data_IF_656916506428
#
_entry.id   IF_656916506428
#
_cell.length_a   1.000
_cell.length_b   1.000
_cell.length_c   1.000
_cell.angle_alpha   90.00
_cell.angle_beta   90.00
_cell.angle_gamma   90.00
#
_symmetry.space_group_name_H-M   'P 1'
#
loop_
_entity.id
_entity.type
_entity.pdbx_description
1 polymer ?
#
# COMPACT_ATOMS: atom_id res chain seq x y z
N UNK A 1 18.50 -48.61 65.16
CA UNK A 1 17.30 -48.68 65.12
C UNK A 1 16.81 -47.50 64.61
N UNK A 2 15.77 -48.40 63.45
CA UNK A 2 14.41 -47.65 62.64
C UNK A 2 14.71 -46.76 62.12
N UNK A 3 14.42 -46.11 60.84
CA UNK A 3 13.99 -47.11 59.61
C UNK A 3 13.86 -46.39 58.33
N UNK A 4 13.83 -46.88 57.65
CA UNK A 4 13.91 -46.56 55.82
C UNK A 4 12.48 -45.92 55.35
N UNK A 5 11.65 -44.68 55.03
CA UNK A 5 10.68 -44.57 54.57
C UNK A 5 10.76 -44.14 53.02
N UNK A 6 10.53 -45.12 52.04
CA UNK A 6 10.47 -44.51 50.22
C UNK A 6 8.97 -44.38 50.10
N UNK A 7 9.50 -43.27 49.61
CA UNK A 7 8.27 -42.71 48.39
C UNK A 7 8.55 -42.93 46.75
N UNK A 8 8.42 -43.57 46.04
CA UNK A 8 8.41 -43.60 44.90
C UNK A 8 6.85 -42.96 44.09
N UNK A 9 7.32 -41.68 43.23
CA UNK A 9 5.75 -42.27 42.51
C UNK A 9 6.61 -41.14 40.92
N UNK A 10 6.49 -42.19 40.34
CA UNK A 10 6.22 -42.18 38.93
C UNK A 10 5.97 -40.80 37.99
N UNK A 11 7.07 -40.74 36.51
CA UNK A 11 6.75 -40.01 35.61
C UNK A 11 5.98 -40.74 34.89
N UNK A 12 5.66 -40.56 34.05
CA UNK A 12 5.78 -39.61 32.78
C UNK A 12 4.63 -38.95 32.42
N UNK A 13 4.87 -37.85 31.69
CA UNK A 13 3.90 -37.25 30.37
C UNK A 13 4.08 -36.66 29.47
N UNK A 14 4.75 -36.70 28.47
CA UNK A 14 5.34 -36.79 26.83
C UNK A 14 3.54 -36.06 26.35
N UNK A 15 3.83 -34.89 26.44
CA UNK A 15 3.03 -34.51 25.10
C UNK A 15 3.83 -34.37 23.81
N UNK A 16 3.51 -35.50 23.07
CA UNK A 16 3.96 -35.38 21.41
C UNK A 16 2.38 -35.01 20.44
N UNK A 17 2.99 -34.01 19.67
CA UNK A 17 1.72 -34.33 18.43
C UNK A 17 1.52 -32.62 18.51
N UNK A 18 2.23 -32.04 17.02
CA UNK A 18 1.54 -32.23 16.07
C UNK A 18 2.49 -31.06 15.24
N UNK A 19 3.11 -31.47 14.64
CA UNK A 19 3.97 -31.37 13.52
C UNK A 19 2.69 -31.51 12.04
N UNK A 20 2.52 -30.06 11.32
CA UNK A 20 1.85 -30.23 10.29
C UNK A 20 2.56 -30.34 8.94
N UNK A 21 2.66 -31.15 8.10
CA UNK A 21 3.16 -31.88 7.54
C UNK A 21 2.53 -31.20 6.02
N UNK A 22 3.47 -30.51 5.44
CA UNK A 22 3.57 -29.97 4.35
C UNK A 22 4.08 -31.00 2.98
N UNK A 23 2.62 -31.64 2.41
CA UNK A 23 2.82 -32.48 1.53
C UNK A 23 2.77 -31.72 0.37
N UNK A 24 4.23 -32.11 -0.39
CA UNK A 24 4.61 -31.84 -1.66
C UNK A 24 3.65 -32.70 -2.70
N UNK A 25 3.09 -31.98 -3.29
CA UNK A 25 2.66 -32.98 -4.71
C UNK A 25 3.68 -32.34 -6.25
N UNK A 26 4.37 -32.79 -6.24
CA UNK A 26 4.70 -32.77 -7.81
C UNK A 26 4.11 -33.72 -9.06
N UNK A 27 3.80 -32.72 -9.14
CA UNK A 27 3.40 -33.84 -10.93
C UNK A 27 4.08 -32.74 -12.05
N UNK A 28 5.28 -32.92 -13.00
CA UNK A 28 5.42 -34.34 -13.20
C UNK A 28 4.74 -34.81 -14.58
N UNK A 29 5.08 -33.67 -15.67
CA UNK A 29 4.82 -33.27 -17.59
C UNK A 29 6.32 -33.26 -17.87
N UNK A 30 6.85 -33.86 -18.43
CA UNK A 30 7.80 -33.96 -19.25
C UNK A 30 6.69 -34.16 -20.66
N UNK A 31 7.36 -33.17 -21.79
CA UNK A 31 6.72 -33.34 -23.16
C UNK A 31 7.77 -32.51 -23.79
N UNK A 32 8.56 -32.64 -24.84
CA UNK A 32 8.84 -32.47 -26.21
C UNK A 32 9.66 -31.24 -26.65
N UNK A 33 11.23 -32.05 -26.87
CA UNK A 33 11.61 -31.96 -27.83
C UNK A 33 11.28 -31.18 -29.24
N UNK A 34 11.69 -30.01 -29.21
CA UNK A 34 12.28 -29.32 -30.54
C UNK A 34 13.70 -28.60 -30.87
N UNK A 35 14.37 -29.68 -31.53
CA UNK A 35 16.04 -29.29 -32.04
C UNK A 35 15.96 -29.56 -33.47
N UNK A 36 16.26 -28.78 -33.62
CA UNK A 36 16.97 -28.26 -35.31
C UNK A 36 16.71 -26.95 -35.51
N UNK A 37 18.94 -26.78 -35.60
CA UNK A 37 19.49 -26.62 -36.86
C UNK A 37 18.40 -26.12 -37.96
N UNK A 38 19.56 -24.85 -38.59
CA UNK A 38 21.03 -24.55 -38.75
C UNK A 38 21.04 -23.17 -39.90
N UNK A 39 21.89 -23.08 -40.42
CA UNK A 39 22.75 -21.94 -40.78
C UNK A 39 22.54 -20.62 -41.44
N UNK A 40 23.25 -19.55 -41.43
CA UNK A 40 23.17 -18.67 -42.26
C UNK A 40 24.41 -17.76 -41.93
N UNK A 41 25.22 -17.76 -43.17
CA UNK A 41 25.95 -16.96 -43.28
C UNK A 41 25.53 -15.29 -43.91
N UNK A 42 26.56 -14.50 -43.30
CA UNK A 42 26.97 -13.02 -44.20
C UNK A 42 28.16 -12.48 -43.47
N UNK A 43 29.03 -12.49 -45.07
CA UNK A 43 30.10 -11.56 -44.91
C UNK A 43 29.63 -10.10 -45.07
N UNK A 44 30.93 -9.55 -44.34
CA UNK A 44 31.15 -7.90 -44.87
C UNK A 44 30.49 -7.17 -44.74
N UNK A 45 31.60 -6.40 -43.78
CA UNK A 45 31.90 -4.89 -44.54
C UNK A 45 32.17 -4.52 -43.28
N UNK A 46 34.07 -4.31 -43.48
CA UNK A 46 34.97 -3.53 -43.37
C UNK A 46 34.76 -1.52 -43.15
N UNK A 47 35.24 -1.25 -42.07
CA UNK A 47 35.54 0.24 -41.92
C UNK A 47 36.66 0.33 -40.88
N UNK A 48 37.57 0.29 -41.11
CA UNK A 48 38.64 1.38 -40.82
C UNK A 48 38.30 2.67 -40.45
N UNK A 49 38.29 2.83 -39.14
CA UNK A 49 38.46 4.41 -38.83
C UNK A 49 39.58 4.74 -37.78
N UNK A 50 40.60 5.07 -38.30
CA UNK A 50 41.58 5.99 -38.00
C UNK A 50 41.46 6.38 -36.33
N UNK A 51 42.34 5.93 -35.26
CA UNK A 51 42.81 6.60 -34.44
C UNK A 51 43.48 8.41 -34.41
N UNK A 52 42.58 8.85 -33.10
CA UNK A 52 43.78 9.51 -32.56
C UNK A 52 43.29 9.86 -31.21
N UNK A 53 43.57 9.50 -30.38
CA UNK A 53 44.72 10.64 -29.31
C UNK A 53 43.72 11.13 -28.39
N UNK A 54 44.32 10.63 -27.18
CA UNK A 54 44.76 11.35 -25.98
C UNK A 54 44.07 12.11 -24.79
N UNK A 55 43.68 11.40 -24.11
CA UNK A 55 43.11 12.18 -23.09
C UNK A 55 43.43 11.36 -21.66
N UNK A 56 44.28 11.38 -21.62
CA UNK A 56 45.37 10.77 -20.20
C UNK A 56 44.77 11.44 -18.08
N UNK A 57 43.55 10.70 -18.50
CA UNK A 57 42.78 10.69 -16.98
C UNK A 57 43.58 9.89 -16.08
N UNK A 58 44.05 10.15 -15.52
CA UNK A 58 44.74 9.94 -14.34
C UNK A 58 43.62 9.26 -13.03
N UNK A 59 43.20 7.60 -13.41
CA UNK A 59 42.37 6.29 -12.39
C UNK A 59 43.55 6.20 -11.63
N UNK A 60 43.38 6.51 -10.57
CA UNK A 60 44.17 6.82 -9.07
C UNK A 60 43.80 4.76 -8.92
N UNK A 61 44.72 4.16 -8.77
CA UNK A 61 44.87 2.52 -8.47
C UNK A 61 44.05 2.33 -7.42
N UNK A 62 42.35 2.05 -7.71
CA UNK A 62 41.59 1.49 -6.34
C UNK A 62 42.57 -0.27 -6.33
N UNK A 63 43.22 -0.36 -5.64
CA UNK A 63 43.30 -1.51 -4.68
C UNK A 63 42.65 -2.62 -5.74
N UNK A 64 43.98 -3.80 -5.96
CA UNK A 64 43.73 -5.12 -6.58
C UNK A 64 43.03 -5.68 -5.27
N UNK A 65 42.14 -6.42 -5.65
CA UNK A 65 41.45 -7.26 -4.79
C UNK A 65 42.49 -8.42 -4.29
N UNK A 66 43.30 -8.02 -3.22
CA UNK A 66 43.52 -9.31 -2.56
C UNK A 66 43.16 -10.53 -2.89
N UNK A 67 43.44 -11.52 -3.73
CA UNK A 67 42.71 -12.92 -3.87
C UNK A 67 43.04 -13.41 -3.22
N UNK A 68 41.71 -13.71 -2.04
CA UNK A 68 41.61 -14.28 -0.30
C UNK A 68 42.40 -15.29 -0.74
N UNK A 69 43.38 -16.04 0.11
CA UNK A 69 43.95 -17.12 -0.17
C UNK A 69 43.12 -18.13 0.46
N UNK A 70 43.21 -19.54 0.06
CA UNK A 70 41.82 -20.53 0.19
C UNK A 70 41.49 -20.07 1.84
N UNK A 71 40.50 -20.30 2.62
CA UNK A 71 40.06 -20.50 3.63
C UNK A 71 41.33 -21.63 4.67
N UNK A 72 41.27 -22.74 4.07
CA UNK A 72 41.86 -23.66 4.72
C UNK A 72 43.56 -22.74 4.77
N UNK A 73 44.31 -22.39 4.18
CA UNK A 73 45.51 -21.52 4.68
C UNK A 73 45.27 -20.48 5.33
N UNK A 74 44.40 -19.87 5.48
CA UNK A 74 44.32 -18.31 6.46
C UNK A 74 44.02 -18.90 7.76
N UNK A 75 43.09 -19.87 7.66
CA UNK A 75 42.84 -20.63 9.13
C UNK A 75 43.46 -21.50 9.94
N UNK A 76 44.54 -21.78 9.06
CA UNK A 76 46.12 -22.45 9.45
C UNK A 76 47.41 -21.27 9.82
N UNK A 77 46.87 -20.13 9.16
CA UNK A 77 48.20 -19.27 9.26
C UNK A 77 47.77 -18.86 10.77
N UNK A 78 46.44 -18.53 11.35
CA UNK A 78 45.45 -17.96 12.38
C UNK A 78 46.08 -18.65 13.41
N UNK A 79 45.75 -20.15 13.77
CA UNK A 79 46.42 -21.11 14.56
C UNK A 79 48.20 -21.23 14.66
N UNK A 80 48.35 -20.90 13.46
CA UNK A 80 49.97 -21.04 13.52
C UNK A 80 50.38 -19.60 14.30
N UNK A 81 50.46 -18.30 13.92
CA UNK A 81 49.82 -17.09 14.82
C UNK A 81 49.66 -16.79 16.51
N UNK A 82 48.65 -18.52 16.58
CA UNK A 82 48.18 -18.19 18.18
C UNK A 82 46.56 -16.94 18.26
N UNK A 83 46.26 -16.80 17.05
CA UNK A 83 44.90 -15.66 17.07
C UNK A 83 44.08 -16.48 17.26
N UNK A 84 43.85 -17.56 16.89
CA UNK A 84 42.84 -18.71 16.99
C UNK A 84 43.07 -20.33 18.03
N UNK A 85 42.55 -21.17 18.51
CA UNK A 85 42.57 -22.12 18.85
C UNK A 85 42.35 -23.65 17.88
N UNK A 86 43.14 -24.45 17.81
CA UNK A 86 42.49 -25.87 16.66
C UNK A 86 41.15 -26.07 16.93
N UNK A 87 40.79 -25.51 18.28
CA UNK A 87 39.31 -26.20 18.62
C UNK A 87 38.14 -24.96 17.85
N UNK A 88 38.45 -23.63 18.06
CA UNK A 88 38.00 -22.76 16.93
C UNK A 88 38.38 -22.95 15.60
N UNK A 89 39.76 -23.62 14.84
CA UNK A 89 39.78 -23.72 13.59
C UNK A 89 39.19 -24.75 13.04
N UNK A 90 38.51 -25.82 14.26
CA UNK A 90 37.92 -27.16 13.59
C UNK A 90 36.36 -26.78 13.35
N UNK A 91 35.74 -25.96 14.51
CA UNK A 91 34.67 -25.09 14.35
C UNK A 91 34.42 -24.36 13.23
N UNK A 92 35.34 -22.99 12.68
CA UNK A 92 35.30 -22.39 11.52
C UNK A 92 35.39 -23.40 10.05
N UNK A 93 36.17 -24.42 10.12
CA UNK A 93 36.05 -25.54 8.97
C UNK A 93 34.80 -25.89 8.98
N UNK A 94 34.15 -26.53 9.85
CA UNK A 94 33.05 -27.02 10.58
C UNK A 94 31.65 -26.21 9.30
N UNK A 95 31.69 -24.86 10.05
CA UNK A 95 30.38 -24.28 9.56
C UNK A 95 30.82 -23.47 7.99
N UNK A 96 32.24 -23.77 7.53
CA UNK A 96 32.53 -23.59 6.07
C UNK A 96 32.26 -25.06 5.52
N UNK A 97 32.00 -25.94 5.95
CA UNK A 97 31.41 -26.72 5.31
C UNK A 97 29.88 -27.20 4.72
N UNK A 98 29.50 -26.69 5.90
CA UNK A 98 27.88 -26.50 5.82
C UNK A 98 27.78 -25.53 4.11
N UNK A 99 27.27 -26.13 3.24
CA UNK A 99 27.13 -25.18 2.12
C UNK A 99 26.00 -23.90 2.83
N UNK A 100 26.88 -22.67 2.44
CA UNK A 100 25.80 -21.61 2.69
C UNK A 100 25.03 -21.72 1.83
N UNK A 101 23.23 -21.67 2.44
CA UNK A 101 22.36 -21.99 1.31
C UNK A 101 22.67 -20.68 0.14
N UNK A 102 22.61 -21.04 -1.05
CA UNK A 102 23.14 -20.39 -1.98
C UNK A 102 22.35 -18.48 -2.08
N UNK A 103 21.53 -18.31 -0.91
CA UNK A 103 20.95 -17.17 -0.48
C UNK A 103 22.00 -15.73 -0.10
N UNK A 104 22.73 -16.00 0.15
CA UNK A 104 24.15 -15.14 0.49
C UNK A 104 25.53 -14.81 -0.89
N UNK A 105 24.99 -15.46 -1.51
CA UNK A 105 26.09 -15.50 -2.91
C UNK A 105 24.85 -14.42 -3.87
N UNK A 106 23.99 -14.52 -4.11
CA UNK A 106 22.97 -13.84 -4.55
C UNK A 106 22.31 -12.74 -4.55
N UNK A 107 22.66 -12.50 -2.82
CA UNK A 107 23.01 -11.12 -2.45
C UNK A 107 23.68 -10.05 -2.39
N UNK A 108 25.16 -10.79 -2.89
CA UNK A 108 26.37 -10.07 -3.33
C UNK A 108 26.42 -10.25 -4.90
N UNK A 109 25.70 -10.86 -5.76
CA UNK A 109 25.54 -10.70 -7.22
C UNK A 109 24.23 -9.65 -7.38
N UNK A 110 23.68 -9.69 -6.19
CA UNK A 110 22.38 -8.18 -6.74
C UNK A 110 23.10 -7.12 -6.52
N UNK A 111 24.36 -6.94 -5.49
CA UNK A 111 25.22 -5.78 -5.31
C UNK A 111 25.49 -5.10 -6.57
N UNK A 112 25.97 -6.02 -7.43
CA UNK A 112 27.20 -5.62 -8.42
C UNK A 112 26.27 -5.94 -10.03
N UNK A 113 25.32 -6.15 -9.69
CA UNK A 113 24.47 -6.27 -11.29
C UNK A 113 22.73 -5.35 -11.33
N UNK A 114 23.17 -4.48 -10.49
CA UNK A 114 22.39 -3.41 -10.42
C UNK A 114 21.96 -2.47 -11.75
N UNK A 115 22.44 -2.70 -12.74
CA UNK A 115 22.65 -1.47 -13.43
C UNK A 115 21.10 -1.66 -14.72
N UNK A 116 21.27 -2.76 -15.52
CA UNK A 116 20.44 -3.12 -16.92
C UNK A 116 19.20 -3.61 -16.63
N UNK A 117 18.50 -4.51 -16.14
CA UNK A 117 17.45 -5.04 -15.59
C UNK A 117 16.84 -4.60 -15.12
N UNK A 118 16.95 -4.09 -13.66
CA UNK A 118 16.09 -2.86 -12.65
C UNK A 118 15.75 -1.85 -13.88
N UNK A 119 16.64 -0.94 -14.51
CA UNK A 119 16.43 0.03 -14.92
C UNK A 119 15.81 0.30 -16.01
N UNK A 120 15.24 -0.71 -17.11
CA UNK A 120 14.66 -1.60 -17.90
C UNK A 120 13.19 -2.07 -16.96
N UNK A 121 12.81 -2.16 -16.32
CA UNK A 121 11.58 -2.53 -15.31
C UNK A 121 11.38 -0.94 -14.57
N UNK A 122 12.10 0.01 -14.56
CA UNK A 122 11.32 0.92 -13.94
C UNK A 122 11.39 2.17 -15.07
N UNK A 123 11.80 2.01 -16.02
CA UNK A 123 11.81 2.95 -17.84
C UNK A 123 10.16 2.30 -17.81
N UNK A 124 9.91 1.09 -17.90
CA UNK A 124 8.89 0.09 -18.22
C UNK A 124 7.56 1.20 -17.81
N UNK A 125 7.57 0.54 -16.26
CA UNK A 125 6.66 0.88 -15.32
C UNK A 125 6.66 2.90 -15.51
N UNK A 126 7.15 3.31 -15.48
CA UNK A 126 7.33 5.01 -15.55
C UNK A 126 6.63 5.63 -16.99
N UNK A 127 7.00 4.71 -18.09
CA UNK A 127 6.49 4.78 -19.58
C UNK A 127 5.10 4.12 -19.51
N UNK A 128 4.48 3.37 -19.02
CA UNK A 128 3.07 3.08 -18.65
C UNK A 128 2.50 3.88 -17.60
N UNK A 129 2.82 4.68 -16.40
CA UNK A 129 1.98 5.46 -15.82
C UNK A 129 2.29 7.03 -16.23
N UNK A 130 2.83 7.50 -17.59
CA UNK A 130 2.65 8.84 -18.27
C UNK A 130 2.20 8.13 -19.46
N UNK A 131 1.71 7.69 -19.98
CA UNK A 131 1.09 6.60 -21.23
C UNK A 131 -0.60 6.69 -20.65
N UNK A 132 -1.01 6.12 -19.48
CA UNK A 132 -1.87 6.08 -18.63
C UNK A 132 -2.07 7.95 -18.49
N UNK A 133 -1.50 8.38 -18.10
CA UNK A 133 -1.88 10.61 -17.66
C UNK A 133 -2.28 10.63 -18.67
N UNK A 134 -1.18 10.34 -19.66
CA UNK A 134 -1.60 10.95 -21.73
C UNK A 134 -2.81 11.04 -21.74
N UNK A 135 -3.25 10.05 -21.57
CA UNK A 135 -4.88 9.15 -21.90
C UNK A 135 -5.91 9.90 -21.44
N UNK A 136 -5.41 9.47 -20.31
CA UNK A 136 -6.51 10.81 -19.25
C UNK A 136 -6.52 12.13 -19.34
N UNK A 137 -5.63 12.57 -19.88
CA UNK A 137 -5.25 13.89 -20.22
C UNK A 137 -6.42 14.66 -21.13
N UNK A 138 -6.15 13.27 -22.53
CA UNK A 138 -6.10 13.38 -23.54
C UNK A 138 -8.04 12.88 -24.05
N UNK A 139 -8.73 11.76 -22.96
CA UNK A 139 -10.23 11.94 -22.39
C UNK A 139 -10.97 12.79 -22.46
N UNK A 140 -10.19 13.69 -21.23
CA UNK A 140 -10.73 14.63 -20.45
C UNK A 140 -11.11 16.40 -21.07
N UNK A 141 -9.75 16.04 -22.46
CA UNK A 141 -9.35 17.54 -22.77
C UNK A 141 -11.11 17.10 -24.89
N UNK A 142 -10.48 15.56 -24.98
CA UNK A 142 -11.93 15.22 -25.58
C UNK A 142 -13.63 15.61 -25.42
N UNK A 143 -13.34 14.84 -24.15
CA UNK A 143 -14.89 14.85 -23.55
C UNK A 143 -15.60 16.62 -23.20
N UNK A 144 -14.54 17.70 -22.82
CA UNK A 144 -14.85 18.80 -22.88
C UNK A 144 -15.02 19.62 -24.13
N UNK A 145 -14.68 19.11 -25.07
CA UNK A 145 -14.43 19.45 -26.33
C UNK A 145 -15.73 19.50 -26.81
N UNK A 146 -15.80 17.84 -26.67
CA UNK A 146 -17.08 17.03 -27.81
C UNK A 146 -18.39 16.89 -27.14
N UNK A 147 -18.11 17.30 -25.26
CA UNK A 147 -19.54 16.21 -24.88
C UNK A 147 -20.62 17.25 -24.95
N UNK A 148 -20.86 18.47 -24.90
CA UNK A 148 -21.93 19.54 -25.33
C UNK A 148 -22.50 18.81 -26.64
N UNK A 149 -21.94 18.71 -27.39
CA UNK A 149 -22.29 18.47 -29.40
C UNK A 149 -23.01 16.64 -29.47
N UNK A 150 -22.58 15.93 -28.20
CA UNK A 150 -23.22 14.87 -28.13
C UNK A 150 -24.22 14.26 -27.61
N UNK A 151 -25.19 13.84 -28.31
CA UNK A 151 -26.53 13.59 -27.75
C UNK A 151 -26.51 12.63 -26.53
N UNK A 152 -27.93 12.49 -26.02
CA UNK A 152 -28.01 11.76 -24.36
C UNK A 152 -27.73 10.47 -24.81
N UNK A 153 -28.23 9.80 -25.52
CA UNK A 153 -27.40 8.18 -25.74
C UNK A 153 -26.15 8.07 -26.36
N UNK A 154 -25.28 8.89 -27.16
CA UNK A 154 -23.66 8.66 -27.66
C UNK A 154 -23.53 8.61 -26.38
N UNK A 155 -23.59 10.18 -25.10
CA UNK A 155 -22.70 9.96 -23.32
C UNK A 155 -22.62 8.60 -23.13
N UNK A 156 -24.64 8.22 -23.03
CA UNK A 156 -24.43 7.26 -22.68
C UNK A 156 -23.79 5.92 -22.96
N UNK A 157 -23.85 5.97 -24.13
CA UNK A 157 -23.05 4.96 -25.07
C UNK A 157 -21.70 4.85 -24.98
N UNK A 158 -21.27 5.68 -24.74
CA UNK A 158 -19.31 6.00 -24.43
C UNK A 158 -19.17 5.28 -23.31
N UNK A 159 -19.82 6.24 -22.16
CA UNK A 159 -19.29 5.83 -20.76
C UNK A 159 -19.70 4.35 -20.38
N UNK A 160 -21.26 3.88 -20.51
CA UNK A 160 -21.41 2.02 -21.00
C UNK A 160 -20.44 1.78 -21.43
N UNK A 161 -19.78 2.11 -22.91
CA UNK A 161 -18.77 1.17 -23.23
C UNK A 161 -17.37 1.44 -22.66
N UNK A 162 -17.14 2.26 -21.86
CA UNK A 162 -15.73 2.32 -21.13
C UNK A 162 -16.08 1.70 -20.09
N UNK A 163 -16.76 1.64 -19.62
CA UNK A 163 -17.39 0.81 -18.30
C UNK A 163 -16.81 -1.10 -18.49
N UNK A 164 -17.91 -1.24 -19.47
CA UNK A 164 -17.95 -2.12 -20.00
C UNK A 164 -16.36 -3.17 -20.32
N UNK A 165 -15.87 -2.43 -21.25
CA UNK A 165 -14.15 -2.45 -22.16
C UNK A 165 -13.29 -2.28 -20.29
N UNK A 166 -13.61 -1.48 -19.36
CA UNK A 166 -12.13 -1.66 -18.93
C UNK A 166 -12.49 -2.72 -18.19
N UNK A 167 -13.89 -3.42 -17.15
CA UNK A 167 -14.00 -4.26 -16.69
C UNK A 167 -13.21 -5.55 -17.25
N UNK A 168 -13.95 -5.92 -18.51
CA UNK A 168 -13.08 -6.81 -19.81
C UNK A 168 -11.29 -6.72 -19.46
N UNK A 169 -10.51 -5.43 -19.69
CA UNK A 169 -9.49 -5.41 -19.77
C UNK A 169 -9.11 -6.08 -18.70
N UNK A 170 -9.64 -5.45 -17.60
CA UNK A 170 -9.11 -6.28 -16.63
C UNK A 170 -9.29 -7.79 -15.97
N UNK A 171 -10.31 -7.96 -16.62
CA UNK A 171 -10.72 -9.54 -16.22
C UNK A 171 -9.73 -10.54 -17.14
N UNK A 172 -9.43 -9.58 -18.38
CA UNK A 172 -8.66 -10.79 -19.31
C UNK A 172 -7.29 -10.28 -18.98
N UNK A 173 -6.33 -9.19 -18.11
CA UNK A 173 -5.03 -9.40 -16.91
C UNK A 173 -5.22 -10.07 -16.46
N UNK A 174 -3.86 -11.26 -17.02
CA UNK A 174 -3.40 -12.81 -16.31
C UNK A 174 -2.69 -12.48 -14.90
N UNK A 175 -3.60 -13.43 -14.17
CA UNK A 175 -3.07 -13.41 -12.69
C UNK A 175 -1.65 -14.11 -12.64
N UNK A 176 -0.75 -13.97 -11.90
CA UNK A 176 0.40 -14.71 -11.74
C UNK A 176 1.90 -13.97 -12.38
N UNK A 177 1.82 -12.82 -13.43
CA UNK A 177 2.68 -12.39 -14.13
C UNK A 177 3.69 -10.96 -13.25
N UNK A 178 3.42 -11.18 -11.77
CA UNK A 178 3.85 -10.15 -10.88
C UNK A 178 2.91 -8.83 -10.69
N UNK A 179 3.52 -7.91 -9.81
CA UNK A 179 3.12 -7.30 -8.72
C UNK A 179 2.22 -5.96 -10.20
N UNK A 180 2.96 -5.82 -11.03
CA UNK A 180 2.75 -4.56 -12.39
C UNK A 180 1.08 -4.92 -12.85
N UNK A 181 1.09 -5.90 -12.91
CA UNK A 181 -0.58 -6.66 -13.51
C UNK A 181 -1.30 -6.24 -13.05
N UNK A 182 -1.57 -6.88 -11.60
CA UNK A 182 -2.58 -6.95 -10.22
C UNK A 182 -2.64 -5.18 -9.93
N UNK A 183 -1.58 -3.88 -10.34
CA UNK A 183 -1.65 -2.98 -10.42
C UNK A 183 -2.76 -2.20 -11.20
N UNK A 184 -2.21 -2.68 -12.77
CA UNK A 184 -3.22 -2.39 -13.76
C UNK A 184 -4.24 -2.89 -13.78
N UNK A 185 -4.95 -3.76 -13.48
CA UNK A 185 -6.11 -4.55 -13.10
C UNK A 185 -6.59 -3.69 -11.82
N UNK A 186 -6.13 -3.52 -11.16
CA UNK A 186 -7.10 -2.40 -9.84
C UNK A 186 -6.86 -1.06 -10.13
N UNK A 187 -6.22 -0.33 -11.74
CA UNK A 187 -6.62 0.85 -11.87
C UNK A 187 -7.79 0.35 -13.08
N UNK A 188 -7.45 -0.39 -13.68
CA UNK A 188 -8.96 -0.72 -14.79
C UNK A 188 -10.18 -1.34 -13.81
N UNK A 189 -9.98 -1.68 -13.22
CA UNK A 189 -11.46 -1.54 -12.33
C UNK A 189 -11.93 -0.62 -11.82
N UNK A 190 -11.16 0.40 -11.09
CA UNK A 190 -11.43 1.68 -10.16
C UNK A 190 -11.67 2.60 -11.47
N UNK A 191 -10.95 2.58 -12.67
CA UNK A 191 -12.13 3.61 -13.88
C UNK A 191 -13.22 3.14 -14.18
N UNK A 192 -13.44 1.42 -14.14
CA UNK A 192 -14.79 1.35 -14.47
C UNK A 192 -15.62 1.63 -13.59
N UNK A 193 -15.49 1.56 -12.33
CA UNK A 193 -16.14 2.11 -11.15
C UNK A 193 -16.73 3.47 -11.35
N UNK A 194 -15.50 4.46 -11.75
CA UNK A 194 -16.08 5.73 -12.10
C UNK A 194 -16.75 6.25 -13.27
N UNK A 195 -16.39 4.94 -15.07
CA UNK A 195 -17.08 5.50 -16.17
C UNK A 195 -18.57 5.13 -15.32
N UNK A 196 -19.05 3.82 -14.46
CA UNK A 196 -20.37 3.73 -14.33
C UNK A 196 -21.08 4.47 -13.47
N UNK A 197 -20.21 5.28 -12.46
CA UNK A 197 -20.74 6.36 -11.82
C UNK A 197 -21.16 7.36 -12.82
N UNK A 198 -20.27 7.89 -13.55
CA UNK A 198 -20.67 9.06 -14.67
C UNK A 198 -22.08 8.40 -15.37
N UNK A 199 -21.81 7.34 -16.33
CA UNK A 199 -23.13 6.65 -16.39
C UNK A 199 -24.50 6.44 -16.05
N UNK A 200 -24.74 6.31 -14.64
CA UNK A 200 -25.37 7.00 -13.75
C UNK A 200 -25.83 7.90 -13.57
N UNK A 201 -25.03 8.94 -13.63
CA UNK A 201 -25.22 10.79 -13.54
C UNK A 201 -25.49 11.08 -14.49
N UNK A 202 -25.08 10.69 -16.04
CA UNK A 202 -26.26 11.24 -17.18
C UNK A 202 -27.46 10.54 -17.49
N UNK A 203 -27.93 9.81 -17.19
CA UNK A 203 -28.73 8.78 -16.69
C UNK A 203 -29.67 9.42 -16.15
N UNK A 204 -29.02 9.75 -14.23
CA UNK A 204 -30.26 10.20 -13.33
C UNK A 204 -30.71 11.70 -13.74
N UNK A 205 -29.47 12.61 -14.45
CA UNK A 205 -30.01 13.88 -14.66
C UNK A 205 -30.99 14.41 -15.73
N UNK A 206 -30.41 13.17 -17.16
CA UNK A 206 -30.69 13.87 -18.62
C UNK A 206 -31.82 12.81 -19.17
N UNK A 207 -32.07 11.62 -18.34
CA UNK A 207 -33.44 10.56 -19.15
C UNK A 207 -34.16 9.96 -17.74
N UNK A 208 -33.74 10.48 -16.17
CA UNK A 208 -34.69 10.45 -15.32
C UNK A 208 -35.42 11.75 -14.65
N UNK A 209 -34.26 12.63 -14.70
CA UNK A 209 -34.56 14.14 -14.02
C UNK A 209 -34.77 13.95 -12.56
N UNK A 210 -33.65 13.28 -12.08
CA UNK A 210 -33.11 13.05 -10.69
C UNK A 210 -32.17 14.26 -10.30
N UNK A 211 -32.94 14.98 -9.25
CA UNK A 211 -32.08 16.35 -8.63
C UNK A 211 -31.39 16.12 -7.33
N UNK A 212 -30.73 16.55 -6.87
CA UNK A 212 -29.87 16.99 -5.69
C UNK A 212 -29.83 15.58 -5.09
N UNK A 213 -30.10 15.58 -3.80
CA UNK A 213 -29.90 14.40 -3.06
C UNK A 213 -30.76 12.87 -3.55
N UNK A 214 -31.55 12.99 -4.65
CA UNK A 214 -31.91 11.74 -4.75
C UNK A 214 -30.90 11.04 -6.35
N UNK A 215 -30.17 12.04 -7.42
CA UNK A 215 -29.56 11.88 -8.00
C UNK A 215 -28.25 11.60 -7.18
N UNK A 216 -27.53 12.01 -6.26
CA UNK A 216 -26.26 12.25 -5.90
C UNK A 216 -26.84 10.39 -5.01
N UNK A 217 -27.62 9.78 -4.60
CA UNK A 217 -27.87 8.65 -3.76
C UNK A 217 -27.48 7.77 -4.92
N UNK A 218 -28.31 7.77 -6.03
CA UNK A 218 -28.38 6.82 -6.92
C UNK A 218 -26.88 6.81 -7.92
N UNK A 219 -26.24 8.07 -8.30
CA UNK A 219 -24.47 7.93 -8.55
C UNK A 219 -23.81 7.39 -7.53
N UNK A 220 -23.88 7.30 -6.32
CA UNK A 220 -23.11 7.06 -5.28
C UNK A 220 -23.09 5.46 -5.03
N UNK A 221 -24.46 5.55 -4.68
CA UNK A 221 -24.90 3.87 -4.59
C UNK A 221 -24.89 2.79 -5.67
N UNK A 222 -24.74 3.42 -6.65
CA UNK A 222 -24.08 2.61 -8.31
C UNK A 222 -22.33 2.46 -8.39
N UNK A 223 -21.84 3.22 -8.05
CA UNK A 223 -20.54 3.42 -7.85
C UNK A 223 -20.33 2.48 -6.58
N UNK A 224 -20.97 2.42 -5.64
CA UNK A 224 -20.05 1.55 -4.31
C UNK A 224 -21.03 0.03 -4.60
N UNK A 225 -22.14 -0.04 -5.56
CA UNK A 225 -22.78 -1.42 -5.60
C UNK A 225 -21.49 -2.17 -7.11
N UNK A 226 -21.18 -1.62 -7.92
CA UNK A 226 -19.94 -1.59 -8.99
C UNK A 226 -18.78 -2.34 -8.18
N UNK A 227 -18.28 -0.90 -7.41
CA UNK A 227 -16.99 -0.96 -6.18
C UNK A 227 -17.10 -2.67 -6.00
N UNK A 228 -17.79 -2.84 -4.97
CA UNK A 228 -18.20 -4.14 -3.73
C UNK A 228 -18.12 -5.17 -5.04
N UNK A 229 -18.92 -5.06 -6.07
CA UNK A 229 -18.78 -6.64 -6.90
C UNK A 229 -16.89 -6.75 -7.13
N UNK A 230 -16.80 -5.81 -7.78
CA UNK A 230 -15.32 -6.00 -8.47
C UNK A 230 -14.40 -6.77 -6.80
N UNK A 231 -14.36 -5.70 -6.00
CA UNK A 231 -13.77 -6.27 -5.22
C UNK A 231 -14.33 -7.42 -4.45
N UNK A 232 -15.56 -8.28 -4.22
CA UNK A 232 -15.94 -9.35 -4.02
C UNK A 232 -15.41 -10.27 -4.88
N UNK A 233 -15.05 -10.21 -6.01
CA UNK A 233 -14.06 -10.75 -7.49
C UNK A 233 -12.81 -10.76 -7.28
N UNK A 234 -12.26 -9.25 -6.86
CA UNK A 234 -10.82 -9.64 -6.31
C UNK A 234 -10.66 -9.00 -5.28
N UNK A 235 -10.08 -9.00 -4.31
CA UNK A 235 -9.53 -8.22 -3.31
C UNK A 235 -8.62 -7.60 -3.36
N UNK A 236 -8.24 -6.08 -4.45
CA UNK A 236 -7.39 -5.76 -4.59
C UNK A 236 -7.08 -4.01 -3.27
N UNK A 237 -6.01 -3.79 -3.12
CA UNK A 237 -6.45 -2.31 -1.81
C UNK A 237 -7.00 -1.01 -2.76
N UNK A 238 -6.64 -0.80 -3.55
CA UNK A 238 -7.20 0.23 -4.71
C UNK A 238 -8.59 0.01 -5.02
N UNK A 239 -8.72 -1.22 -4.91
CA UNK A 239 -11.29 -1.23 -5.29
C UNK A 239 -11.49 -0.86 -4.02
N UNK A 240 -10.66 -1.50 -2.35
CA UNK A 240 -11.63 -1.42 -1.41
C UNK A 240 -11.28 0.32 -0.72
N UNK A 241 -10.42 1.03 -1.48
CA UNK A 241 -10.51 2.38 -1.35
C UNK A 241 -11.58 2.95 -1.93
N UNK A 242 -12.10 2.36 -3.73
CA UNK A 242 -12.57 2.57 -4.49
C UNK A 242 -13.96 2.41 -3.50
N UNK A 243 -14.51 1.76 -3.07
CA UNK A 243 -15.32 0.95 -2.24
C UNK A 243 -16.03 1.89 -1.19
N UNK A 244 -14.80 2.35 -0.19
CA UNK A 244 -14.69 2.92 1.21
C UNK A 244 -15.39 4.53 0.46
N UNK A 245 -14.80 4.91 -0.68
CA UNK A 245 -15.51 6.36 -0.92
C UNK A 245 -16.61 6.13 -1.21
N UNK A 246 -16.65 5.64 -1.89
CA UNK A 246 -18.51 5.02 -2.29
C UNK A 246 -19.41 4.97 -1.39
N UNK A 247 -18.94 4.11 -0.81
CA UNK A 247 -19.75 3.71 0.67
C UNK A 247 -20.58 4.93 1.74
N UNK A 248 -19.11 5.95 1.88
CA UNK A 248 -18.86 7.11 2.61
C UNK A 248 -19.81 8.29 1.91
N UNK A 249 -19.74 8.55 0.30
CA UNK A 249 -20.95 9.16 -0.25
C UNK A 249 -22.72 8.52 -0.34
N UNK A 250 -22.60 7.05 -0.55
CA UNK A 250 -23.67 7.01 -0.57
C UNK A 250 -24.35 7.09 1.04
N UNK A 251 -23.38 6.72 2.03
CA UNK A 251 -24.00 7.09 3.64
C UNK A 251 -24.31 8.64 3.88
N UNK A 252 -23.75 8.96 3.44
CA UNK A 252 -23.83 10.57 3.39
C UNK A 252 -25.18 10.76 2.60
N UNK A 253 -25.01 11.30 1.48
CA UNK A 253 -26.39 11.33 0.51
C UNK A 253 -27.66 10.53 1.37
N UNK A 254 -27.74 9.21 2.26
CA UNK A 254 -28.79 8.53 2.59
C UNK A 254 -29.32 9.25 3.62
N UNK A 255 -27.87 10.14 4.58
CA UNK A 255 -28.48 10.61 5.61
C UNK A 255 -28.78 11.97 5.70
N UNK A 256 -28.49 12.74 4.19
CA UNK A 256 -28.87 13.66 4.12
C UNK A 256 -30.38 13.77 3.39
N UNK A 257 -30.60 12.40 2.95
CA UNK A 257 -32.20 12.29 2.37
C UNK A 257 -33.27 11.78 3.63
N UNK A 258 -32.83 11.03 5.19
CA UNK A 258 -33.64 10.73 6.08
C UNK A 258 -33.38 11.85 7.23
N UNK A 259 -32.54 12.38 7.21
CA UNK A 259 -32.29 13.24 8.46
C UNK A 259 -32.25 15.00 8.00
N UNK A 260 -33.23 15.70 8.22
CA UNK A 260 -32.83 17.04 8.34
C UNK A 260 -31.86 17.79 9.46
N UNK A 261 -30.29 17.95 8.20
CA UNK A 261 -29.68 18.98 8.97
C UNK A 261 -28.13 19.11 8.25
N UNK A 262 -27.28 19.93 8.51
CA UNK A 262 -26.29 20.29 7.17
C UNK A 262 -25.49 19.41 8.13
N UNK A 263 -25.08 18.64 9.04
CA UNK A 263 -24.21 17.67 10.06
C UNK A 263 -24.88 16.35 9.78
N UNK A 264 -25.85 16.09 8.57
CA UNK A 264 -26.66 14.57 8.30
C UNK A 264 -25.68 14.13 7.14
N UNK A 265 -24.87 14.47 6.15
CA UNK A 265 -23.81 14.20 5.27
C UNK A 265 -22.37 13.38 6.13
N UNK A 266 -21.86 14.62 7.03
CA UNK A 266 -21.06 14.20 7.70
C UNK A 266 -20.99 13.40 8.82
N UNK A 267 -22.32 12.93 9.41
CA UNK A 267 -22.69 11.47 10.36
C UNK A 267 -22.43 10.54 9.02
N UNK A 268 -22.98 10.32 8.11
CA UNK A 268 -22.80 9.14 7.16
C UNK A 268 -21.49 8.96 6.65
N UNK A 269 -20.76 9.70 6.59
CA UNK A 269 -19.65 9.68 6.23
C UNK A 269 -18.77 9.29 7.60
N UNK A 270 -19.04 9.74 8.15
CA UNK A 270 -18.04 9.35 9.70
C UNK A 270 -18.38 7.64 9.96
N UNK A 271 -19.82 7.42 10.07
CA UNK A 271 -19.76 5.95 10.57
C UNK A 271 -19.33 4.74 9.42
N UNK A 272 -19.92 5.35 7.87
CA UNK A 272 -19.02 4.15 6.91
C UNK A 272 -17.35 3.99 7.95
N UNK A 273 -16.88 5.44 8.11
CA UNK A 273 -15.33 5.45 7.95
C UNK A 273 -14.83 4.39 9.52
N UNK A 274 -15.47 5.00 10.51
CA UNK A 274 -15.50 4.23 12.25
C UNK A 274 -15.81 2.76 11.62
N UNK A 275 -16.95 2.25 10.65
CA UNK A 275 -17.00 0.55 10.27
C UNK A 275 -15.66 0.17 9.56
N UNK A 276 -15.28 0.88 8.60
CA UNK A 276 -14.01 0.83 8.35
C UNK A 276 -12.81 0.27 9.00
N UNK A 277 -12.35 1.39 9.75
CA UNK A 277 -11.70 1.42 11.05
C UNK A 277 -11.85 0.23 11.40
N UNK A 278 -12.94 -0.15 12.64
CA UNK A 278 -13.61 -1.20 13.05
C UNK A 278 -12.95 -2.61 12.24
N UNK A 279 -13.24 -2.62 11.11
CA UNK A 279 -13.16 -4.10 10.11
C UNK A 279 -11.52 -4.09 9.81
N UNK A 280 -10.90 -3.13 10.04
CA UNK A 280 -9.12 -3.48 9.44
C UNK A 280 -8.92 -3.63 10.98
N UNK A 281 -9.60 -3.29 12.19
CA UNK A 281 -8.89 -3.51 13.07
C UNK A 281 -8.76 -5.08 13.48
N UNK A 282 -10.19 -5.70 13.44
CA UNK A 282 -10.91 -6.87 13.15
C UNK A 282 -9.90 -7.83 12.34
N UNK A 283 -8.85 -7.29 11.09
CA UNK A 283 -8.56 -7.89 10.08
C UNK A 283 -9.49 -8.19 9.59
N UNK A 284 -10.59 -8.19 9.51
CA UNK A 284 -11.76 -8.60 8.51
C UNK A 284 -11.25 -8.03 7.21
N UNK A 285 -10.55 -6.93 6.69
CA UNK A 285 -9.92 -6.05 5.66
C UNK A 285 -8.44 -6.46 5.29
N UNK A 286 -7.90 -6.65 4.40
CA UNK A 286 -6.66 -6.90 4.27
C UNK A 286 -6.36 -6.18 3.05
N UNK A 287 -5.16 -5.13 3.18
CA UNK A 287 -4.10 -5.19 4.14
C UNK A 287 -4.58 -4.30 5.39
N UNK A 288 -4.62 -4.59 6.91
CA UNK A 288 -5.35 -4.34 8.04
C UNK A 288 -4.69 -2.43 8.05
N UNK A 289 -3.87 -2.68 8.11
CA UNK A 289 -2.90 -1.16 8.09
C UNK A 289 -3.88 -0.52 7.03
N UNK A 290 -3.72 -0.36 5.59
CA UNK A 290 -4.23 0.60 5.19
C UNK A 290 -5.98 0.66 5.41
N UNK A 291 -6.47 -0.55 5.41
CA UNK A 291 -8.01 -0.05 6.17
C UNK A 291 -8.01 0.91 7.52
N UNK A 292 -7.27 0.87 8.26
CA UNK A 292 -7.24 1.70 9.47
C UNK A 292 -6.63 3.04 9.60
N UNK A 293 -5.95 3.03 8.47
CA UNK A 293 -5.65 4.52 8.29
C UNK A 293 -6.37 5.41 7.34
N UNK A 294 -7.07 4.63 6.43
CA UNK A 294 -8.32 5.34 5.57
C UNK A 294 -9.46 5.40 6.59
N UNK A 295 -9.66 4.55 7.01
CA UNK A 295 -11.16 5.28 8.11
C UNK A 295 -10.61 5.90 9.19
N UNK A 296 -9.60 6.03 9.80
CA UNK A 296 -9.00 7.24 10.65
C UNK A 296 -8.86 8.23 9.55
N UNK A 297 -8.70 8.54 8.97
CA UNK A 297 -8.45 9.78 7.48
C UNK A 297 -10.23 10.64 7.61
N UNK A 298 -11.03 8.72 7.17
CA UNK A 298 -12.76 9.22 6.71
C UNK A 298 -13.41 9.76 8.11
N UNK A 299 -12.91 9.27 8.83
CA UNK A 299 -13.33 10.00 10.78
C UNK A 299 -13.00 11.14 10.83
N UNK A 300 -11.77 11.58 10.62
CA UNK A 300 -11.53 12.97 10.74
C UNK A 300 -12.44 13.93 9.99
N UNK A 301 -12.38 13.60 8.46
CA UNK A 301 -13.07 14.41 7.12
C UNK A 301 -14.48 14.48 7.56
N UNK A 302 -15.18 13.07 7.64
CA UNK A 302 -16.77 13.12 8.39
C UNK A 302 -17.03 13.99 9.52
N UNK A 303 -16.25 13.93 10.31
CA UNK A 303 -16.46 14.58 11.37
C UNK A 303 -16.07 16.43 11.40
N UNK A 304 -15.35 16.59 10.10
CA UNK A 304 -15.06 18.13 9.78
C UNK A 304 -16.59 18.58 9.03
N UNK A 305 -16.97 17.47 8.71
CA UNK A 305 -18.46 17.67 7.60
C UNK A 305 -19.28 17.96 8.47
N UNK A 306 -19.70 17.26 9.95
CA UNK A 306 -20.51 17.58 11.04
C UNK A 306 -20.08 19.13 11.45
N UNK A 307 -19.30 20.23 11.46
CA UNK A 307 -18.91 21.19 12.42
C UNK A 307 -19.94 22.24 11.68
N UNK A 308 -20.76 22.29 11.47
CA UNK A 308 -22.14 23.40 11.29
C UNK A 308 -22.56 24.12 12.97
N UNK A 309 -22.41 23.60 13.66
CA UNK A 309 -22.46 23.75 14.81
C UNK A 309 -21.35 23.04 16.21
N UNK A 310 -21.71 23.20 17.58
CA UNK A 310 -20.72 23.18 18.68
C UNK A 310 -20.78 21.68 18.18
N UNK A 311 -22.01 20.81 18.59
CA UNK A 311 -22.06 19.70 18.62
C UNK A 311 -21.10 18.60 17.59
N UNK A 312 -20.96 19.00 16.09
CA UNK A 312 -20.11 19.02 15.50
C UNK A 312 -18.22 18.84 15.74
N UNK A 313 -18.61 20.44 16.38
CA UNK A 313 -17.13 20.53 16.59
C UNK A 313 -16.70 19.35 18.11
N UNK A 314 -17.06 19.49 19.44
CA UNK A 314 -17.02 18.36 20.08
C UNK A 314 -16.87 17.49 19.47
N UNK A 315 -17.97 16.61 18.23
CA UNK A 315 -17.43 15.38 17.83
C UNK A 315 -15.88 14.94 17.20
N UNK A 316 -15.63 16.02 16.53
CA UNK A 316 -14.64 16.43 15.63
C UNK A 316 -13.06 16.18 16.92
N UNK A 317 -13.13 17.04 17.52
CA UNK A 317 -12.31 16.94 18.74
C UNK A 317 -12.20 15.57 19.37
N UNK A 318 -13.04 14.79 19.71
CA UNK A 318 -13.73 13.64 20.46
C UNK A 318 -12.74 12.55 19.47
N UNK A 319 -13.02 12.79 17.92
CA UNK A 319 -12.35 12.02 17.09
C UNK A 319 -10.92 11.62 17.11
N UNK A 320 -10.39 12.98 17.05
CA UNK A 320 -9.14 13.39 16.94
C UNK A 320 -8.72 12.56 17.93
N UNK A 321 -8.74 13.00 18.86
CA UNK A 321 -8.27 12.41 20.48
C UNK A 321 -8.75 10.75 20.05
N UNK A 322 -9.61 10.06 20.03
CA UNK A 322 -9.66 8.52 19.84
C UNK A 322 -8.76 8.27 18.68
N UNK A 323 -8.72 8.68 17.67
CA UNK A 323 -8.05 8.50 16.52
C UNK A 323 -6.52 8.50 16.97
N UNK A 324 -5.82 9.62 17.58
CA UNK A 324 -4.31 9.37 18.20
C UNK A 324 -4.58 8.52 19.09
N UNK A 325 -5.41 8.57 19.91
CA UNK A 325 -5.08 7.20 20.83
C UNK A 325 -5.00 5.86 20.25
N UNK A 326 -5.81 5.85 19.52
CA UNK A 326 -5.47 4.14 18.43
C UNK A 326 -4.42 3.95 17.94
N UNK A 327 -4.03 5.09 17.46
CA UNK A 327 -2.64 4.85 16.95
C UNK A 327 -1.38 4.71 17.76
N UNK A 328 -1.69 5.51 19.08
CA UNK A 328 -0.65 5.57 19.74
C UNK A 328 -0.74 3.81 20.27
N UNK A 329 -1.66 3.09 20.78
CA UNK A 329 -1.96 1.75 21.08
C UNK A 329 -1.78 0.95 20.16
N UNK A 330 -1.70 0.87 18.96
CA UNK A 330 -1.55 -0.33 17.36
C UNK A 330 -0.28 0.39 17.34
N UNK A 331 0.58 1.74 17.65
CA UNK A 331 2.09 2.04 17.00
C UNK A 331 2.35 2.07 15.57
N UNK A 332 0.77 2.29 14.80
CA UNK A 332 0.82 2.95 13.29
C UNK A 332 1.19 4.14 12.96
N UNK A 333 2.71 4.30 12.47
CA UNK A 333 3.22 5.72 11.84
C UNK A 333 1.79 6.37 10.88
N UNK A 334 1.26 6.11 10.11
CA UNK A 334 -0.35 6.41 9.10
C UNK A 334 -1.31 6.54 9.74
N UNK A 335 -1.64 6.18 10.89
CA UNK A 335 -3.00 6.64 11.62
C UNK A 335 -2.55 7.96 12.56
N UNK A 336 -1.39 7.99 12.78
CA UNK A 336 -0.39 8.85 13.65
C UNK A 336 -0.97 10.35 13.16
N UNK A 337 -0.17 10.12 11.61
CA UNK A 337 -0.97 11.61 10.84
C UNK A 337 -1.97 11.48 10.44
N UNK A 338 -2.77 10.78 10.37
CA UNK A 338 -4.24 11.43 9.94
C UNK A 338 -4.55 12.01 11.49
N UNK A 339 -4.39 11.60 12.63
CA UNK A 339 -4.34 11.86 13.72
C UNK A 339 -4.21 13.58 13.49
N UNK A 340 -2.88 13.61 13.45
CA UNK A 340 -2.18 15.00 13.83
C UNK A 340 -2.74 16.30 12.60
N UNK A 341 -3.27 15.10 11.22
CA UNK A 341 -4.02 16.10 10.23
C UNK A 341 -5.27 16.47 10.70
N UNK A 342 -5.50 15.96 11.62
CA UNK A 342 -7.33 15.98 12.26
C UNK A 342 -7.11 16.84 13.01
N UNK A 343 -6.08 16.97 13.94
CA UNK A 343 -5.72 17.71 14.90
C UNK A 343 -5.88 19.90 13.96
N UNK A 344 -4.40 19.58 13.56
CA UNK A 344 -4.47 20.86 12.14
C UNK A 344 -5.99 21.53 11.78
N UNK A 345 -6.28 20.52 11.39
CA UNK A 345 -8.00 20.95 10.64
C UNK A 345 -9.28 21.00 11.76
N UNK A 346 -9.03 20.65 12.78
CA UNK A 346 -10.50 20.70 13.54
C UNK A 346 -9.86 21.80 15.11
N UNK A 347 -8.94 21.81 15.56
CA UNK A 347 -8.70 22.63 16.57
C UNK A 347 -8.28 24.07 16.16
N UNK A 348 -8.24 24.71 14.97
CA UNK A 348 -7.75 25.90 14.65
C UNK A 348 -9.77 26.27 14.73
N UNK A 349 -10.34 25.63 14.17
CA UNK A 349 -12.21 25.82 13.97
C UNK A 349 -12.90 25.79 15.56
N UNK A 350 -12.14 25.19 16.10
CA UNK A 350 -12.93 25.10 17.37
C UNK A 350 -12.53 26.20 18.21
N UNK A 351 -11.32 26.69 18.04
CA UNK A 351 -11.01 28.02 18.85
C UNK A 351 -11.89 28.93 18.49
N UNK A 352 -11.68 28.92 16.97
CA UNK A 352 -12.20 30.66 16.57
C UNK A 352 -13.60 30.62 16.73
N UNK A 353 -14.21 29.22 16.58
CA UNK A 353 -15.52 29.44 17.41
C UNK A 353 -16.00 30.02 18.41
N UNK A 354 -15.24 29.22 19.30
CA UNK A 354 -15.46 29.53 21.33
C UNK A 354 -14.62 30.06 21.62
N UNK A 355 -13.70 30.71 21.20
CA UNK A 355 -13.10 31.87 21.53
C UNK A 355 -12.89 32.99 20.48
N UNK A 356 -13.88 34.26 20.30
CA UNK A 356 -14.01 34.72 19.72
C UNK A 356 -13.32 35.99 19.53
N UNK A 357 -12.32 36.23 19.67
CA UNK A 357 -10.96 37.26 19.64
C UNK A 357 -9.47 36.91 18.69
N UNK A 358 -9.27 37.66 18.55
CA UNK A 358 -7.91 38.39 17.25
C UNK A 358 -6.71 37.74 18.43
N UNK A 359 -6.86 37.80 19.54
CA UNK A 359 -5.56 37.32 20.65
C UNK A 359 -5.85 35.88 21.63
N UNK A 360 -6.66 35.83 21.21
CA UNK A 360 -7.38 34.56 22.39
C UNK A 360 -6.56 32.86 21.54
N UNK A 361 -7.12 32.88 20.30
CA UNK A 361 -7.02 31.25 19.35
C UNK A 361 -5.38 31.25 19.55
N UNK A 362 -4.60 32.24 19.19
CA UNK A 362 -2.88 32.21 19.10
C UNK A 362 -2.40 31.74 20.19
N UNK A 363 -2.67 32.30 21.61
CA UNK A 363 -2.55 31.67 22.85
C UNK A 363 -2.69 30.67 23.14
N UNK A 364 -4.03 29.90 23.39
CA UNK A 364 -4.89 28.77 23.52
C UNK A 364 -3.92 27.81 22.81
N UNK A 365 -3.49 27.93 21.39
CA UNK A 365 -2.76 26.90 20.69
C UNK A 365 -1.38 26.74 20.82
N UNK A 366 -0.42 28.12 21.30
CA UNK A 366 0.48 28.34 21.80
C UNK A 366 0.91 27.21 23.25
N UNK A 367 -0.08 27.22 24.11
CA UNK A 367 -0.24 27.13 25.68
C UNK A 367 -0.05 24.96 25.77
N UNK A 368 -1.61 24.66 24.59
CA UNK A 368 -1.34 23.68 24.46
C UNK A 368 -0.25 22.94 23.50
N UNK A 369 0.05 23.51 23.02
CA UNK A 369 1.73 22.93 21.94
C UNK A 369 2.90 22.52 22.81
N UNK A 370 2.98 23.63 23.91
CA UNK A 370 3.76 23.91 25.02
C UNK A 370 3.75 22.61 25.47
N UNK A 371 2.71 22.25 25.89
CA UNK A 371 2.02 21.55 27.47
C UNK A 371 2.63 20.12 26.52
N UNK A 372 2.09 20.13 25.75
CA UNK A 372 2.36 18.45 24.54
C UNK A 372 3.44 18.32 24.05
N UNK A 373 4.58 19.39 23.60
CA UNK A 373 6.34 19.20 24.00
C UNK A 373 6.96 18.87 25.14
N UNK A 374 5.78 19.58 26.41
CA UNK A 374 6.60 19.35 27.80
C UNK A 374 6.41 18.01 28.12
N UNK A 375 4.97 17.63 28.14
CA UNK A 375 4.50 16.28 28.49
C UNK A 375 5.45 15.44 27.93
N UNK A 376 5.53 15.33 26.17
CA UNK A 376 6.58 14.54 25.42
C UNK A 376 8.07 14.34 25.90
N UNK A 377 8.55 15.56 26.65
CA UNK A 377 10.02 15.43 27.18
C UNK A 377 10.34 15.04 28.74
N UNK A 378 8.61 15.07 29.29
CA UNK A 378 8.95 14.48 30.51
C UNK A 378 8.94 13.28 30.32
N UNK A 379 8.11 12.54 29.21
CA UNK A 379 7.92 11.03 29.29
C UNK A 379 9.18 10.21 29.02
N UNK A 380 9.98 11.14 27.97
CA UNK A 380 11.11 10.77 27.40
C UNK A 380 12.28 10.65 28.56
N UNK A 381 12.02 11.41 29.58
CA UNK A 381 13.01 11.33 30.72
C UNK A 381 13.02 10.37 31.82
N UNK A 382 11.39 10.13 31.79
CA UNK A 382 11.08 8.94 32.75
C UNK A 382 11.05 7.60 32.49
N UNK A 383 12.03 7.08 31.42
CA UNK A 383 12.20 6.24 30.60
C UNK A 383 13.71 5.83 30.19
N UNK A 384 14.80 6.61 30.84
CA UNK A 384 15.66 6.56 30.93
C UNK A 384 16.50 6.79 32.50
#
# INVERSE_FOLDING_TARGET
>A
MTSVSTRARSSPGSTSGRRRGWKTRAAGHDLGLWRSAAPGDRCGVEKEVVMNETTTRRRGHLHVPHQRAPLEAQVRDWVTEGIISEEQAARIRDRARVPVPETREQETQRVTGFGGAELRSYAVEALGYLGGLLVVIAATLLANLYWSDLGVGARLGVLAGAAVGLVAAGSLTPAGRGDAWSRLRSVLWAAATVAAAGFTAVLADEVLDLRGTDMGLTVSGTATAVAALLWLAHRVPLQQIVLMVGAMLTAGAAMDQFLDGDWAIGIGIWAVALAWLALGWTEVLRPPAMAMSFGALGMVFGASATMSGDAGIVLGLVTVVGVVLVAVIARELPMLAAGALGTLMIVPRAVNEWFPGDLAAPFVLLALGAGLVALAVWIARSRT
#
